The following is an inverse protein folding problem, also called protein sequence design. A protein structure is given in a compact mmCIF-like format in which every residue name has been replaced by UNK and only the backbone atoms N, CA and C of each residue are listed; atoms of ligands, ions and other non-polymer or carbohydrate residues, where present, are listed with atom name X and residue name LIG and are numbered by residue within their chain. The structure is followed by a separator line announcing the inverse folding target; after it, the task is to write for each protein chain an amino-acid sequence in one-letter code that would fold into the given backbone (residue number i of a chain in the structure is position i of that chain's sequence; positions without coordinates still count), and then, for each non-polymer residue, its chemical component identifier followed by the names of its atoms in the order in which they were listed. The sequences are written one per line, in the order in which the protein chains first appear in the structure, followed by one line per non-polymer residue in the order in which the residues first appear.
data_IF_731619712797
#
_entry.id   IF_731619712797
#
_cell.length_a   1.000
_cell.length_b   1.000
_cell.length_c   1.000
_cell.angle_alpha   90.00
_cell.angle_beta   90.00
_cell.angle_gamma   90.00
#
_symmetry.space_group_name_H-M   'P 1'
#
loop_
_entity.id
_entity.type
_entity.pdbx_description
1 polymer ?
#
# COMPACT_ATOMS: atom_id res chain seq x y z
N UNK A 1 3.03 -13.03 -18.00
CA UNK A 1 3.62 -12.38 -16.57
C UNK A 1 3.87 -14.00 -15.39
N UNK A 2 3.15 -15.36 -16.10
CA UNK A 2 3.18 -16.36 -14.74
C UNK A 2 4.21 -16.76 -15.60
N UNK A 3 5.12 -17.68 -14.95
CA UNK A 3 6.83 -18.42 -15.33
C UNK A 3 7.68 -17.23 -15.53
N UNK A 4 7.34 -16.07 -15.23
CA UNK A 4 8.57 -14.87 -15.56
C UNK A 4 8.82 -14.10 -14.11
N UNK A 5 7.68 -13.91 -13.26
CA UNK A 5 7.90 -13.64 -12.09
C UNK A 5 6.91 -13.92 -10.97
N UNK A 6 7.45 -14.70 -9.99
CA UNK A 6 6.73 -14.66 -8.91
C UNK A 6 6.05 -14.04 -8.03
N UNK A 7 5.57 -12.62 -7.86
CA UNK A 7 5.18 -11.38 -7.32
C UNK A 7 4.40 -10.46 -8.29
N UNK A 8 3.65 -9.62 -8.04
CA UNK A 8 3.42 -8.32 -8.17
C UNK A 8 3.55 -7.42 -7.18
N UNK A 9 3.92 -6.04 -7.58
CA UNK A 9 4.09 -4.95 -6.74
C UNK A 9 3.29 -3.89 -7.33
N UNK A 10 1.84 -3.94 -6.55
CA UNK A 10 0.51 -3.07 -6.65
C UNK A 10 1.03 -1.29 -5.67
N UNK A 11 0.66 -0.77 -6.74
CA UNK A 11 1.06 0.64 -6.30
C UNK A 11 -0.38 1.52 -6.60
N UNK A 12 -0.74 2.74 -5.77
CA UNK A 12 -2.15 2.90 -6.15
C UNK A 12 -2.13 4.19 -6.97
N UNK A 13 -0.90 4.69 -7.26
CA UNK A 13 -0.66 5.86 -8.25
C UNK A 13 -0.38 4.92 -9.80
N UNK A 14 0.04 3.72 -9.62
CA UNK A 14 -0.23 2.98 -10.54
C UNK A 14 -1.09 2.32 -11.13
N UNK A 15 -2.20 1.98 -10.15
CA UNK A 15 -3.56 1.46 -9.97
C UNK A 15 -4.75 2.14 -10.69
N UNK A 16 -4.15 3.55 -10.36
CA UNK A 16 -5.60 4.76 -10.50
C UNK A 16 -6.36 4.50 -9.04
N UNK A 17 -5.89 3.80 -8.19
CA UNK A 17 -6.55 4.18 -6.75
C UNK A 17 -7.09 3.28 -6.31
N UNK A 18 -7.44 2.57 -5.33
CA UNK A 18 -7.45 1.51 -4.52
C UNK A 18 -8.97 0.87 -5.05
N UNK A 19 -9.89 0.86 -5.86
CA UNK A 19 -10.90 0.03 -6.36
C UNK A 19 -10.31 -0.81 -7.25
N UNK A 20 -9.27 -0.15 -8.18
CA UNK A 20 -8.41 -0.82 -9.15
C UNK A 20 -7.64 -1.87 -8.27
N UNK A 21 -6.60 -1.36 -7.62
CA UNK A 21 -6.29 -1.83 -6.82
C UNK A 21 -6.50 -3.16 -6.30
N UNK A 22 -7.56 -3.34 -5.44
CA UNK A 22 -8.07 -4.49 -4.83
C UNK A 22 -8.66 -5.51 -6.01
N UNK A 23 -9.43 -5.15 -7.38
CA UNK A 23 -9.50 -5.80 -7.87
C UNK A 23 -8.38 -6.89 -8.92
N UNK A 24 -7.04 -6.27 -9.11
CA UNK A 24 -5.61 -6.55 -9.36
C UNK A 24 -5.19 -7.27 -8.92
N UNK A 25 -5.20 -7.55 -7.07
CA UNK A 25 -4.83 -8.07 -6.03
C UNK A 25 -5.72 -9.14 -6.03
N UNK A 26 -6.75 -9.49 -6.02
CA UNK A 26 -7.69 -10.61 -6.85
C UNK A 26 -7.26 -11.30 -7.26
N UNK A 27 -7.10 -10.57 -8.74
CA UNK A 27 -6.69 -11.64 -9.92
C UNK A 27 -5.39 -11.58 -10.09
N UNK A 28 -4.07 -11.20 -9.17
CA UNK A 28 -3.15 -11.42 -9.01
C UNK A 28 -3.16 -12.76 -8.20
N UNK A 29 -3.96 -12.59 -7.13
CA UNK A 29 -3.98 -14.00 -6.23
C UNK A 29 -4.94 -15.46 -7.12
N UNK A 30 -5.68 -15.33 -7.95
CA UNK A 30 -6.46 -16.41 -8.49
C UNK A 30 -5.50 -16.66 -9.62
N UNK A 31 -4.14 -15.99 -10.07
CA UNK A 31 -3.03 -16.53 -10.98
C UNK A 31 -1.77 -16.81 -9.72
N UNK A 32 -1.75 -17.64 -8.49
CA UNK A 32 -0.92 -18.18 -8.16
C UNK A 32 0.43 -17.27 -7.78
N UNK A 33 0.01 -15.59 -7.82
CA UNK A 33 1.08 -14.55 -7.58
C UNK A 33 1.21 -14.47 -5.91
N UNK A 34 2.61 -14.14 -5.34
CA UNK A 34 2.84 -13.25 -4.30
C UNK A 34 2.26 -11.50 -4.60
N UNK A 35 1.67 -11.62 -3.51
CA UNK A 35 1.16 -9.42 -3.55
C UNK A 35 2.22 -8.80 -2.64
N UNK A 36 2.84 -7.98 -3.27
CA UNK A 36 3.48 -6.76 -2.99
C UNK A 36 2.88 -5.59 -3.17
N UNK A 37 2.71 -4.74 -1.77
CA UNK A 37 1.63 -3.77 -1.84
C UNK A 37 2.16 -2.42 -1.47
N UNK A 38 3.36 -1.60 -2.68
CA UNK A 38 4.50 -0.58 -2.41
C UNK A 38 3.58 1.06 -2.48
N UNK A 39 4.53 1.88 -2.46
CA UNK A 39 3.87 3.34 -2.63
C UNK A 39 5.27 3.98 -3.47
N UNK A 40 4.79 5.07 -3.50
CA UNK A 40 5.68 6.82 -4.10
C UNK A 40 6.03 7.27 -3.01
N UNK A 41 7.04 8.13 -3.13
CA UNK A 41 7.46 9.59 -1.73
C UNK A 41 5.84 9.99 -1.50
N UNK A 42 5.31 9.95 -0.50
CA UNK A 42 4.26 10.97 -0.42
C UNK A 42 3.75 11.09 1.02
N UNK A 43 2.47 11.87 1.46
CA UNK A 43 1.90 12.18 2.51
C UNK A 43 1.65 10.73 3.30
N UNK A 44 1.45 10.90 4.16
CA UNK A 44 0.28 9.65 4.84
C UNK A 44 -1.16 9.59 4.20
N UNK A 45 -1.44 10.86 3.87
CA UNK A 45 -2.82 10.87 3.54
C UNK A 45 -2.80 9.85 1.72
N UNK A 46 -1.63 9.78 1.40
CA UNK A 46 -1.56 9.00 0.21
C UNK A 46 -1.22 7.11 0.55
N UNK A 47 -0.98 6.88 1.76
CA UNK A 47 -0.81 5.72 2.22
C UNK A 47 -1.59 5.33 3.06
N UNK A 48 -2.58 5.78 3.00
CA UNK A 48 -3.82 5.76 4.59
C UNK A 48 -4.42 4.23 3.40
N UNK A 49 -5.14 4.45 2.10
CA UNK A 49 -5.82 4.02 1.59
C UNK A 49 -5.08 2.24 1.34
N UNK A 50 -3.79 2.54 1.30
CA UNK A 50 -3.13 1.40 0.78
C UNK A 50 -2.92 0.49 2.15
N UNK A 51 -2.87 0.94 3.07
CA UNK A 51 -2.82 0.13 4.17
C UNK A 51 -4.11 -0.82 4.53
N UNK A 52 -5.09 -0.61 3.93
CA UNK A 52 -6.32 -1.49 3.91
C UNK A 52 -5.92 -2.46 3.08
N UNK A 53 -5.37 -2.36 1.41
CA UNK A 53 -4.61 -3.10 0.67
C UNK A 53 -3.61 -4.02 0.57
N UNK A 54 -2.90 -3.71 1.95
CA UNK A 54 -2.01 -4.23 2.54
C UNK A 54 -2.25 -5.22 3.46
N UNK A 55 -3.20 -5.15 3.83
CA UNK A 55 -3.52 -6.62 4.97
C UNK A 55 -3.32 -7.87 4.48
N UNK A 56 -3.58 -7.94 3.32
CA UNK A 56 -4.02 -9.10 2.40
C UNK A 56 -2.21 -9.36 1.85
N UNK A 57 -1.54 -8.66 2.08
CA UNK A 57 -0.04 -8.45 1.01
C UNK A 57 0.68 -9.18 2.07
N UNK A 58 1.80 -9.75 0.98
CA UNK A 58 2.61 -11.17 1.79
C UNK A 58 3.97 -9.93 2.07
N UNK A 59 4.40 -8.87 1.14
CA UNK A 59 5.41 -8.19 1.41
C UNK A 59 4.50 -6.37 1.27
N UNK A 60 5.42 -5.89 1.72
CA UNK A 60 4.33 -4.04 2.29
C UNK A 60 5.57 -2.99 2.45
N UNK A 61 5.41 -2.07 1.20
CA UNK A 61 6.30 -0.82 1.28
C UNK A 61 5.87 0.10 1.35
N UNK A 62 5.42 0.26 2.35
CA UNK A 62 4.16 1.43 2.94
C UNK A 62 4.85 3.07 3.54
N UNK A 63 6.55 2.97 3.16
CA UNK A 63 7.42 4.11 4.13
C UNK A 63 7.45 5.21 3.58
N UNK A 64 6.69 5.59 2.41
CA UNK A 64 6.73 7.04 1.57
C UNK A 64 6.86 8.58 2.63
N UNK A 65 6.12 8.20 3.61
CA UNK A 65 5.63 9.38 4.56
C UNK A 65 7.25 9.70 5.74
N UNK A 66 7.95 8.83 6.26
CA UNK A 66 8.86 8.88 6.85
C UNK A 66 9.86 9.33 6.09
N UNK A 67 10.22 9.18 4.48
CA UNK A 67 11.31 9.97 3.81
C UNK A 67 10.95 10.97 3.70
N UNK A 68 9.91 12.09 4.15
CA UNK A 68 9.48 13.69 4.18
C UNK A 68 9.65 14.04 5.02
N UNK A 69 10.81 15.35 5.13
CA UNK A 69 11.45 16.30 5.98
C UNK A 69 9.71 16.63 6.86
N UNK A 70 9.21 16.90 6.82
CA UNK A 70 7.68 16.53 7.46
C UNK A 70 6.43 16.02 6.70
N UNK A 71 5.94 15.45 7.55
CA UNK A 71 4.77 14.83 7.13
C UNK A 71 3.32 15.52 7.24
N UNK A 72 2.04 15.12 7.12
CA UNK A 72 0.64 15.88 7.42
C UNK A 72 0.65 16.14 8.76
N UNK A 73 -0.76 16.44 9.35
CA UNK A 73 -1.54 16.25 10.58
C UNK A 73 -2.58 15.79 10.52
N UNK A 74 -3.82 15.17 11.05
CA UNK A 74 -3.25 13.87 11.11
C UNK A 74 -2.39 12.71 10.11
N UNK A 75 -1.30 12.15 10.46
CA UNK A 75 -0.70 10.87 9.76
C UNK A 75 -0.99 9.80 10.43
N UNK A 76 -0.22 8.92 9.62
CA UNK A 76 -0.33 7.33 9.63
C UNK A 76 0.74 7.21 11.18
N UNK A 77 0.23 6.51 11.85
CA UNK A 77 0.89 5.78 13.34
C UNK A 77 2.13 4.73 12.76
N UNK A 78 3.64 4.92 12.95
CA UNK A 78 4.87 3.93 12.60
C UNK A 78 5.05 3.46 14.21
N UNK A 79 5.02 2.20 14.53
CA UNK A 79 5.94 1.93 15.68
C UNK A 79 6.99 0.62 14.92
N UNK A 80 8.45 1.21 14.96
CA UNK A 80 9.72 0.66 13.88
C UNK A 80 9.11 0.20 12.52
N UNK A 81 8.81 -1.47 12.64
CA UNK A 81 8.31 -1.59 11.10
C UNK A 81 7.24 -1.79 11.25
N UNK A 82 6.21 -1.07 12.43
CA UNK A 82 4.96 -1.40 11.64
C UNK A 82 4.36 -0.30 11.60
N UNK A 83 3.35 -0.56 10.86
CA UNK A 83 1.99 0.95 10.38
C UNK A 83 0.68 0.64 10.94
N UNK A 84 0.19 1.22 11.58
CA UNK A 84 -1.04 1.39 12.15
C UNK A 84 -1.97 1.90 11.49
N UNK A 85 -3.33 1.22 11.15
CA UNK A 85 -4.81 1.44 10.40
C UNK A 85 -4.29 2.80 10.63
N UNK A 86 -5.17 3.69 9.31
CA UNK A 86 -5.28 5.07 9.46
C UNK A 86 -6.54 5.05 10.13
N UNK A 87 -6.08 6.52 10.88
CA UNK A 87 -7.57 6.89 12.27
C UNK A 87 -8.82 7.57 10.76
N UNK A 88 -9.96 7.74 11.66
CA UNK A 88 -10.69 8.27 10.88
C UNK A 88 -10.70 9.85 10.29
N UNK A 89 -9.80 10.97 11.00
CA UNK A 89 -9.07 11.82 11.26
C UNK A 89 -8.48 11.87 9.91
N UNK A 90 -7.64 11.40 9.47
CA UNK A 90 -6.56 11.04 8.31
C UNK A 90 -7.62 11.03 7.08
N UNK A 91 -8.16 9.49 7.14
CA UNK A 91 -8.88 8.99 5.61
C UNK A 91 -9.91 8.51 6.28
N UNK A 92 -11.23 8.54 6.38
CA UNK A 92 -12.25 7.77 6.10
C UNK A 92 -12.96 8.34 7.78
#
# INVERSE_FOLDING_TARGET
LVGLYDAVNIKLDKSGGLTAALVLRDRARELGFGVMVGCMVGTSLAMAPAVLLAQDADFVDLDGPLLLARDRVPGLVYQGSLVSPPDTALWG
#
